data_IF_779282334697
#
_entry.id   IF_779282334697
#
_cell.length_a   1.000
_cell.length_b   1.000
_cell.length_c   1.000
_cell.angle_alpha   90.00
_cell.angle_beta   90.00
_cell.angle_gamma   90.00
#
_symmetry.space_group_name_H-M   'P 1'
#
loop_
_entity.id
_entity.type
_entity.pdbx_description
1 polymer ?
#
# COMPACT_ATOMS: atom_id res chain seq x y z
N UNK A 1 7.35 11.49 11.78
CA UNK A 1 6.67 11.51 12.73
C UNK A 1 6.58 9.33 13.50
N UNK A 2 6.07 9.42 14.25
CA UNK A 2 6.15 7.99 14.38
C UNK A 2 5.05 6.89 13.77
N UNK A 3 5.33 5.44 13.46
CA UNK A 3 4.42 4.77 13.55
C UNK A 3 2.91 4.51 14.06
N UNK A 4 1.68 4.49 13.73
CA UNK A 4 0.86 4.63 14.72
C UNK A 4 0.15 3.24 14.77
N UNK A 5 0.25 2.64 16.12
CA UNK A 5 -0.72 1.42 16.34
C UNK A 5 -2.18 1.25 16.11
N UNK A 6 -2.68 0.79 14.56
CA UNK A 6 -3.98 0.71 14.96
C UNK A 6 -4.79 -0.51 15.79
N UNK A 7 -4.16 -1.85 15.52
CA UNK A 7 -4.55 -3.05 16.20
C UNK A 7 -2.99 -4.31 17.03
N UNK A 8 -3.44 -4.93 17.37
CA UNK A 8 -2.20 -5.31 17.57
C UNK A 8 -1.64 -5.61 16.55
N UNK A 9 -2.13 -6.01 15.55
CA UNK A 9 -1.22 -6.82 14.07
C UNK A 9 -1.13 -5.79 12.95
N UNK A 10 -1.73 -5.16 13.30
CA UNK A 10 -1.59 -3.50 12.08
C UNK A 10 -1.75 -2.57 12.80
N UNK A 11 -0.22 -1.66 11.95
CA UNK A 11 0.68 -0.44 12.11
C UNK A 11 0.15 0.59 10.60
N UNK A 12 -0.31 1.58 11.28
CA UNK A 12 0.11 2.83 9.44
C UNK A 12 1.32 3.25 9.99
N UNK A 13 1.85 3.59 9.18
CA UNK A 13 3.36 3.85 8.51
C UNK A 13 3.43 4.65 7.46
N UNK A 14 2.11 5.21 7.18
CA UNK A 14 2.06 6.53 6.03
C UNK A 14 2.73 7.64 6.11
N UNK A 15 2.18 8.50 5.37
CA UNK A 15 2.72 9.83 5.34
C UNK A 15 2.18 11.19 5.71
N UNK A 16 1.83 12.16 6.65
CA UNK A 16 1.46 13.07 6.45
C UNK A 16 2.06 14.48 5.61
N UNK A 17 1.48 14.91 4.91
CA UNK A 17 1.60 15.66 3.55
C UNK A 17 0.71 17.34 4.36
N UNK A 18 1.44 18.36 5.09
CA UNK A 18 0.74 19.09 5.96
C UNK A 18 1.28 20.14 4.32
N UNK A 19 2.03 20.15 3.66
CA UNK A 19 2.45 21.14 2.72
C UNK A 19 1.88 21.06 1.11
N UNK A 20 1.35 19.86 0.84
CA UNK A 20 0.63 19.40 -0.29
C UNK A 20 -0.57 20.91 -0.49
N UNK A 21 -0.23 21.34 -1.26
CA UNK A 21 -1.74 22.25 -1.67
C UNK A 21 -2.85 22.04 -3.34
N UNK A 22 -2.16 20.93 -3.87
CA UNK A 22 -3.25 20.60 -4.87
C UNK A 22 -2.92 19.34 -5.03
N UNK A 23 -3.61 18.53 -5.25
CA UNK A 23 -3.91 17.18 -5.74
C UNK A 23 -4.70 16.99 -6.64
N UNK A 24 -3.63 15.91 -7.49
CA UNK A 24 -4.14 15.87 -9.37
C UNK A 24 -3.95 17.13 -10.20
N UNK A 25 -3.75 18.03 -9.29
CA UNK A 25 -3.43 19.28 -10.56
C UNK A 25 -4.66 20.03 -10.55
N UNK A 26 -5.69 19.71 -9.44
CA UNK A 26 -7.53 19.92 -9.73
C UNK A 26 -8.20 20.23 -8.43
N UNK A 27 -7.41 19.54 -7.29
CA UNK A 27 -8.55 19.55 -6.31
C UNK A 27 -7.73 20.13 -5.29
N UNK A 28 -8.30 21.36 -4.68
CA UNK A 28 -7.37 22.52 -3.69
C UNK A 28 -7.21 21.43 -2.51
N UNK A 29 -6.32 21.64 -1.52
CA UNK A 29 -6.02 21.06 -0.53
C UNK A 29 -5.43 22.41 0.40
N UNK A 30 -6.51 22.53 1.41
CA UNK A 30 -5.73 23.72 1.89
C UNK A 30 -5.85 23.44 2.95
N UNK A 31 -5.74 22.40 3.77
CA UNK A 31 -5.58 21.57 4.96
C UNK A 31 -4.17 20.27 4.59
N UNK A 32 -3.65 20.06 3.26
CA UNK A 32 -2.98 19.21 2.97
C UNK A 32 -3.27 17.87 2.63
N UNK A 33 -2.91 16.62 2.65
CA UNK A 33 -3.57 15.20 2.86
C UNK A 33 -2.50 14.27 3.74
N UNK A 34 -2.97 13.25 3.59
CA UNK A 34 -2.04 11.72 4.06
C UNK A 34 -2.01 10.73 2.62
N UNK A 35 -0.71 10.27 2.45
CA UNK A 35 -0.88 8.98 2.22
C UNK A 35 -0.59 7.38 2.95
N UNK A 36 -1.57 7.09 2.86
CA UNK A 36 -1.85 5.75 4.17
C UNK A 36 -1.11 4.69 3.52
N UNK A 37 -0.04 4.09 4.65
CA UNK A 37 0.02 2.99 3.98
C UNK A 37 0.03 2.14 5.44
N UNK A 38 0.26 0.66 5.70
CA UNK A 38 -0.08 -0.32 6.64
C UNK A 38 0.95 -1.34 6.68
N UNK A 39 1.44 -1.37 7.82
CA UNK A 39 2.23 -2.31 7.78
C UNK A 39 1.15 -3.96 8.86
N UNK A 40 1.35 -4.93 8.38
CA UNK A 40 0.08 -6.57 8.89
C UNK A 40 1.06 -7.18 9.06
N UNK A 41 1.39 -7.75 10.58
CA UNK A 41 2.28 -8.64 11.41
C UNK A 41 1.14 -9.75 11.53
N UNK A 42 1.91 -10.83 10.26
CA UNK A 42 1.04 -12.24 10.81
C UNK A 42 2.55 -12.79 11.38
N UNK A 43 1.62 -14.00 11.65
CA UNK A 43 2.86 -15.12 12.46
C UNK A 43 3.69 -16.13 11.40
N UNK A 44 3.51 -16.03 10.32
CA UNK A 44 4.61 -16.52 9.29
C UNK A 44 4.87 -15.33 8.07
N UNK A 45 4.30 -14.11 8.06
CA UNK A 45 4.75 -13.18 7.28
C UNK A 45 4.35 -11.92 7.11
N UNK A 46 4.90 -11.03 6.83
CA UNK A 46 4.41 -9.11 7.06
C UNK A 46 4.04 -8.74 5.51
N UNK A 47 3.06 -8.54 5.85
CA UNK A 47 2.72 -7.48 4.40
C UNK A 47 3.15 -5.45 4.41
N UNK A 48 3.15 -5.26 3.80
CA UNK A 48 2.68 -3.69 3.38
C UNK A 48 1.81 -3.41 2.67
N UNK A 49 0.74 -2.78 3.47
CA UNK A 49 -0.52 -2.39 2.07
C UNK A 49 0.12 -0.59 1.50
N UNK A 50 -0.50 -0.91 0.23
CA UNK A 50 0.31 0.24 -0.45
C UNK A 50 1.61 1.14 0.29
N UNK A 51 2.27 2.17 -0.37
CA UNK A 51 3.55 2.95 -0.26
C UNK A 51 2.44 4.50 -0.08
N UNK A 52 3.61 5.33 -0.47
CA UNK A 52 3.62 6.77 -0.26
C UNK A 52 3.59 7.34 -1.43
N UNK A 53 3.28 8.74 -1.89
CA UNK A 53 3.99 10.24 -2.58
C UNK A 53 5.51 9.91 -2.92
N UNK A 54 5.91 9.54 -3.82
CA UNK A 54 7.76 9.65 -4.19
C UNK A 54 7.97 10.73 -3.17
N UNK A 55 7.66 12.04 -2.57
CA UNK A 55 8.10 13.25 -2.16
C UNK A 55 8.29 13.00 -0.79
N UNK A 56 7.29 12.00 0.34
CA UNK A 56 7.44 11.20 1.33
C UNK A 56 7.78 10.03 1.66
N UNK A 57 8.49 9.77 0.70
CA UNK A 57 9.20 8.37 0.94
C UNK A 57 10.62 8.17 2.19
N UNK A 58 10.82 9.08 2.06
CA UNK A 58 12.04 9.51 3.50
C UNK A 58 11.00 8.99 4.92
N UNK A 59 9.51 9.44 5.02
CA UNK A 59 8.75 9.74 5.91
C UNK A 59 8.24 8.18 6.29
N UNK A 60 7.82 7.21 5.03
CA UNK A 60 7.79 5.76 5.13
C UNK A 60 8.81 5.09 5.55
N UNK A 61 10.17 5.16 5.15
CA UNK A 61 11.26 4.49 5.25
C UNK A 61 11.61 5.00 6.62
N UNK A 62 11.49 6.04 7.19
CA UNK A 62 11.83 6.58 8.70
C UNK A 62 10.44 5.50 9.66
N UNK A 63 9.32 5.54 9.14
CA UNK A 63 8.55 4.81 9.96
C UNK A 63 8.50 3.37 9.78
N UNK A 64 8.77 2.89 8.88
CA UNK A 64 9.31 1.62 8.92
C UNK A 64 10.34 1.05 9.84
N UNK A 65 11.36 1.76 9.60
CA UNK A 65 12.48 1.59 10.49
C UNK A 65 12.48 1.80 12.47
N UNK A 66 11.46 2.58 12.60
CA UNK A 66 10.62 2.83 13.92
C UNK A 66 10.29 1.80 14.54
N UNK A 67 9.29 1.09 13.26
CA UNK A 67 8.72 0.11 13.56
C UNK A 67 9.37 -1.18 13.74
N UNK A 68 10.56 -1.40 13.44
CA UNK A 68 11.97 -2.48 13.51
C UNK A 68 11.25 -3.41 12.59
N UNK A 69 11.02 -3.00 11.01
CA UNK A 69 10.18 -4.06 10.19
C UNK A 69 11.27 -4.60 9.63
N UNK A 70 12.16 -5.67 9.92
CA UNK A 70 13.34 -6.40 9.52
C UNK A 70 13.30 -6.92 8.09
N UNK A 71 11.83 -7.30 8.14
CA UNK A 71 11.51 -7.89 6.66
C UNK A 71 10.00 -7.92 6.58
N UNK A 72 9.89 -7.65 5.07
CA UNK A 72 8.88 -7.95 4.45
C UNK A 72 8.65 -8.93 2.97
N UNK A 73 7.45 -9.89 3.27
CA UNK A 73 7.45 -11.07 2.65
C UNK A 73 6.68 -10.54 1.32
N UNK A 74 5.46 -9.60 1.36
CA UNK A 74 4.68 -8.95 0.42
C UNK A 74 4.34 -7.37 0.60
N UNK A 75 4.27 -6.69 -0.45
CA UNK A 75 4.04 -5.73 -0.35
C UNK A 75 2.49 -5.33 -1.34
N UNK A 76 1.57 -5.50 -1.28
CA UNK A 76 0.01 -5.43 -1.55
C UNK A 76 0.22 -3.80 -1.81
N UNK A 77 -0.04 -3.90 -3.29
CA UNK A 77 -0.50 -2.72 -4.32
C UNK A 77 -1.80 -2.71 -4.90
N UNK A 78 -2.77 -2.03 -4.13
CA UNK A 78 -3.92 -1.92 -4.31
C UNK A 78 -4.34 -0.86 -5.76
N UNK A 79 -3.51 -0.21 -5.74
CA UNK A 79 -3.68 0.77 -6.76
C UNK A 79 -2.40 1.44 -7.70
N UNK A 80 -2.41 1.79 -8.66
CA UNK A 80 -1.71 1.50 -9.62
C UNK A 80 -0.72 3.45 -9.77
N UNK A 81 -1.74 4.71 -8.71
CA UNK A 81 -1.22 5.73 -9.16
C UNK A 81 -0.56 5.86 -8.22
N UNK A 82 0.38 7.25 -8.81
CA UNK A 82 1.71 7.01 -8.03
C UNK A 82 1.93 7.55 -6.44
N UNK A 83 0.77 8.43 -5.58
CA UNK A 83 0.24 9.06 -4.75
C UNK A 83 0.19 7.39 -3.38
N UNK A 84 0.31 6.42 -4.21
CA UNK A 84 -0.50 5.00 -3.36
C UNK A 84 1.08 4.09 -3.97
N UNK A 85 1.59 4.00 -5.24
CA UNK A 85 2.61 2.87 -5.67
C UNK A 85 3.99 3.92 -5.90
N UNK A 86 4.34 5.46 -5.83
CA UNK A 86 4.99 5.62 -6.11
C UNK A 86 6.72 5.14 -5.92
N UNK A 87 6.18 5.18 -4.29
CA UNK A 87 7.37 5.01 -3.40
C UNK A 87 8.30 3.28 -3.72
N UNK A 88 7.33 2.53 -4.33
CA UNK A 88 7.39 1.30 -4.69
C UNK A 88 8.69 0.69 -4.88
N UNK A 89 9.38 1.36 -5.85
CA UNK A 89 11.34 1.07 -6.11
C UNK A 89 11.73 1.09 -4.78
N UNK A 90 11.82 1.99 -4.50
CA UNK A 90 12.48 2.46 -2.93
C UNK A 90 12.40 1.76 -2.34
N UNK A 91 11.13 1.05 -1.48
CA UNK A 91 10.90 0.12 -0.57
C UNK A 91 10.98 -1.24 -1.49
N UNK A 92 10.91 -0.90 -2.49
CA UNK A 92 11.60 -2.96 -3.46
C UNK A 92 12.89 -3.28 -3.10
N UNK A 93 14.00 -2.06 -3.39
CA UNK A 93 15.06 -1.65 -3.39
C UNK A 93 15.55 -2.05 -1.56
N UNK A 94 15.18 -1.54 -0.37
CA UNK A 94 15.28 -1.91 0.35
C UNK A 94 14.43 -3.61 1.15
N UNK A 95 13.74 -4.41 0.42
CA UNK A 95 13.25 -5.33 0.62
C UNK A 95 13.39 -6.13 -0.13
N UNK A 96 14.34 -6.64 -1.00
CA UNK A 96 14.74 -6.95 -1.96
C UNK A 96 13.84 -8.47 -1.80
N UNK A 97 13.84 -9.39 -0.88
CA UNK A 97 12.58 -10.67 -1.42
C UNK A 97 11.39 -10.19 -1.39
N UNK A 98 10.53 -9.05 -1.24
CA UNK A 98 9.39 -8.67 -1.01
C UNK A 98 8.72 -9.26 -2.26
N UNK A 99 7.48 -9.59 -2.55
CA UNK A 99 6.60 -9.73 -3.64
C UNK A 99 5.86 -8.64 -3.60
N UNK A 100 5.84 -8.16 -4.93
CA UNK A 100 4.71 -7.34 -4.84
C UNK A 100 3.04 -7.79 -5.62
N UNK A 101 2.18 -7.66 -4.75
CA UNK A 101 0.60 -8.30 -4.88
C UNK A 101 -0.19 -7.50 -5.56
N UNK A 102 -0.96 -7.48 -6.56
CA UNK A 102 -1.44 -6.80 -7.14
C UNK A 102 -2.60 -7.09 -8.56
N UNK A 103 -3.72 -6.57 -8.65
CA UNK A 103 -4.59 -7.12 -10.30
C UNK A 103 -3.17 -7.84 -11.08
N UNK A 104 -4.46 -8.24 -11.76
CA UNK A 104 -3.53 -8.51 -13.46
C UNK A 104 -3.22 -7.25 -14.08
N UNK A 105 -3.47 -6.23 -13.95
CA UNK A 105 -4.07 -5.07 -14.49
C UNK A 105 -3.10 -4.05 -13.98
N UNK A 106 -3.00 -4.21 -12.27
CA UNK A 106 -1.84 -3.38 -11.53
C UNK A 106 -1.29 -3.83 -12.36
N UNK A 107 -0.34 -4.92 -12.02
CA UNK A 107 0.72 -5.65 -12.69
C UNK A 107 1.44 -4.77 -13.88
N UNK A 108 0.99 -4.50 -15.21
CA UNK A 108 0.88 -4.23 -16.36
C UNK A 108 1.45 -2.77 -16.04
N UNK A 109 0.42 -2.41 -15.11
CA UNK A 109 0.63 -0.63 -15.09
C UNK A 109 1.99 -0.27 -14.34
N UNK A 110 2.29 -1.21 -13.43
CA UNK A 110 3.55 -0.86 -12.52
C UNK A 110 4.51 -1.30 -13.21
N UNK A 111 4.53 -1.97 -14.14
CA UNK A 111 5.77 -2.72 -15.14
C UNK A 111 6.10 -1.37 -16.33
N UNK A 112 4.47 -0.70 -16.69
CA UNK A 112 4.64 0.54 -17.61
C UNK A 112 5.28 1.63 -16.58
N UNK A 113 4.97 1.85 -16.00
CA UNK A 113 5.23 3.38 -15.12
C UNK A 113 6.31 3.28 -14.51
N UNK A 114 6.54 2.24 -13.69
CA UNK A 114 7.59 2.01 -12.49
C UNK A 114 8.51 0.96 -12.60
N UNK A 115 8.40 0.42 -13.77
CA UNK A 115 9.53 -0.78 -14.31
C UNK A 115 9.50 -1.61 -13.29
N UNK A 116 8.46 -2.05 -12.75
CA UNK A 116 8.39 -3.19 -11.61
C UNK A 116 8.81 -4.42 -12.35
N UNK A 117 10.08 -5.59 -12.09
CA UNK A 117 10.13 -6.42 -13.03
C UNK A 117 9.37 -7.60 -12.46
N UNK A 118 9.03 -8.32 -13.69
CA UNK A 118 7.68 -9.47 -13.70
C UNK A 118 7.92 -10.16 -12.52
N UNK A 119 9.14 -10.66 -12.35
CA UNK A 119 9.13 -11.93 -11.54
C UNK A 119 9.04 -11.59 -9.97
N UNK A 120 9.05 -10.41 -9.54
CA UNK A 120 8.52 -9.75 -8.30
C UNK A 120 7.09 -9.61 -8.12
N UNK A 121 6.41 -9.04 -9.46
CA UNK A 121 5.18 -9.40 -9.06
C UNK A 121 4.32 -10.83 -9.83
N UNK A 122 3.18 -10.88 -8.53
CA UNK A 122 2.12 -11.89 -7.79
C UNK A 122 1.12 -11.11 -8.29
N UNK A 123 0.05 -12.00 -9.21
CA UNK A 123 -1.28 -11.42 -9.31
C UNK A 123 -2.36 -12.30 -8.88
N UNK A 124 -3.20 -11.45 -8.31
CA UNK A 124 -4.61 -11.98 -7.92
C UNK A 124 -5.78 -12.01 -8.44
N UNK A 125 -6.50 -12.82 -8.26
CA UNK A 125 -7.81 -12.95 -8.58
C UNK A 125 -9.18 -12.61 -7.95
N UNK A 126 -10.31 -12.05 -8.70
CA UNK A 126 -10.85 -11.66 -7.13
C UNK A 126 -11.50 -12.91 -6.10
N UNK A 127 -12.08 -12.37 -4.89
CA UNK A 127 -11.72 -13.18 -4.03
C UNK A 127 -10.91 -14.28 -3.75
N UNK A 128 -9.85 -13.82 -4.24
CA UNK A 128 -8.44 -14.97 -3.98
C UNK A 128 -7.96 -14.33 -2.62
N UNK A 129 -7.74 -15.15 -1.92
CA UNK A 129 -6.73 -15.12 -0.23
C UNK A 129 -5.37 -15.28 -0.81
N UNK A 130 -4.66 -14.61 0.53
CA UNK A 130 -3.05 -14.82 0.67
C UNK A 130 -3.05 -14.87 2.20
N UNK A 131 -2.19 -16.06 2.47
CA UNK A 131 -1.85 -16.13 4.10
C UNK A 131 -0.90 -15.75 4.57
N UNK A 132 -1.00 -14.81 5.89
CA UNK A 132 0.17 -14.22 6.35
C UNK A 132 0.94 -15.53 7.89
N UNK A 133 -0.03 -16.55 7.57
CA UNK A 133 0.07 -17.58 8.81
C UNK A 133 -1.36 -17.45 9.27
N UNK A 134 -1.39 -16.66 10.30
CA UNK A 134 -2.35 -16.68 11.46
C UNK A 134 -3.48 -15.69 10.84
N UNK A 135 -3.33 -14.93 9.72
CA UNK A 135 -3.94 -13.98 9.38
C UNK A 135 -4.32 -14.20 7.80
N UNK A 136 -5.48 -13.45 6.97
CA UNK A 136 -5.75 -14.33 5.68
C UNK A 136 -5.78 -12.55 5.06
N UNK A 137 -5.54 -12.43 3.93
CA UNK A 137 -5.86 -11.27 3.04
C UNK A 137 -6.57 -11.82 1.93
N UNK A 138 -8.16 -10.81 1.47
CA UNK A 138 -8.74 -11.34 0.71
C UNK A 138 -8.48 -10.03 -0.11
N UNK A 139 -8.81 -10.22 -1.62
CA UNK A 139 -8.41 -9.47 -2.05
C UNK A 139 -9.87 -8.97 -3.43
N UNK A 140 -10.31 -7.75 -2.96
CA UNK A 140 -11.60 -7.57 -3.95
C UNK A 140 -11.51 -6.51 -4.77
N UNK A 141 -11.83 -7.39 -6.37
CA UNK A 141 -11.53 -5.97 -7.22
C UNK A 141 -12.66 -4.86 -7.22
N UNK A 142 -12.17 -3.62 -7.60
CA UNK A 142 -13.01 -2.48 -7.30
C UNK A 142 -12.52 -2.15 -8.90
N UNK A 143 -12.90 -2.63 -10.20
CA UNK A 143 -12.33 -1.53 -11.52
C UNK A 143 -12.96 -0.13 -11.40
N UNK A 144 -12.68 0.63 -11.72
CA UNK A 144 -12.99 2.31 -11.75
C UNK A 144 -13.93 3.04 -10.42
N UNK A 145 -12.89 2.33 -9.62
CA UNK A 145 -13.10 3.05 -8.15
C UNK A 145 -11.65 3.38 -7.62
N UNK A 146 -11.32 4.77 -8.43
CA UNK A 146 -11.18 5.03 -10.07
C UNK A 146 -10.66 4.89 -11.05
N UNK A 147 -9.45 4.08 -10.72
CA UNK A 147 -8.93 3.76 -11.31
C UNK A 147 -9.29 1.63 -12.14
N UNK A 148 -9.07 1.34 -13.66
CA UNK A 148 -9.24 0.30 -14.34
C UNK A 148 -8.45 -0.91 -13.32
N UNK A 149 -7.46 -0.70 -12.05
CA UNK A 149 -6.94 -2.04 -11.88
C UNK A 149 -7.45 -1.96 -10.18
N UNK A 150 -8.04 -0.54 -10.05
CA UNK A 150 -8.26 -1.01 -7.97
C UNK A 150 -8.72 -2.14 -7.63
N UNK A 151 -7.91 -2.30 -6.89
CA UNK A 151 -8.71 -3.35 -5.70
C UNK A 151 -8.61 -2.70 -4.30
N UNK A 152 -9.74 -3.73 -3.22
CA UNK A 152 -9.48 -3.46 -1.76
C UNK A 152 -9.08 -4.58 -0.62
N UNK A 153 -8.17 -4.33 -0.29
CA UNK A 153 -7.25 -5.73 0.82
C UNK A 153 -8.61 -5.94 2.23
N UNK A 154 -9.35 -7.15 1.94
CA UNK A 154 -9.35 -7.75 3.25
C UNK A 154 -8.95 -8.34 4.18
N UNK A 155 -9.08 -7.92 5.41
CA UNK A 155 -8.14 -8.70 6.61
C UNK A 155 -9.51 -9.66 7.59
N UNK A 156 -9.38 -11.21 7.15
CA UNK A 156 -10.57 -11.58 7.54
C UNK A 156 -11.01 -11.60 9.28
N UNK A 157 -9.70 -11.91 9.69
CA UNK A 157 -9.65 -12.21 11.32
C UNK A 157 -9.95 -10.58 11.89
N UNK A 158 -9.65 -9.95 11.62
CA UNK A 158 -9.82 -8.69 12.14
C UNK A 158 -10.70 -7.70 11.87
N UNK A 159 -11.45 -8.00 10.56
CA UNK A 159 -12.78 -7.57 10.21
C UNK A 159 -12.39 -5.85 9.60
N UNK A 160 -11.38 -6.07 8.92
CA UNK A 160 -10.69 -4.82 8.66
C UNK A 160 -10.70 -4.79 7.48
N UNK A 161 -10.84 -3.50 5.96
CA UNK A 161 -11.19 -3.03 4.83
C UNK A 161 -9.96 -2.40 4.81
N UNK A 162 -8.93 -2.30 3.84
CA UNK A 162 -8.06 -1.56 3.64
C UNK A 162 -8.58 -0.87 2.33
N UNK A 163 -9.12 0.31 1.91
CA UNK A 163 -9.88 0.76 0.69
C UNK A 163 -9.54 1.60 -0.42
N UNK A 164 -8.58 1.46 -0.11
CA UNK A 164 -7.16 2.58 -1.35
C UNK A 164 -8.06 3.84 -1.03
N UNK A 165 -7.96 4.86 -1.96
CA UNK A 165 -9.29 5.59 -1.98
C UNK A 165 -10.43 5.56 -1.88
N UNK A 166 -11.26 4.54 -1.68
CA UNK A 166 -12.56 4.58 -1.36
C UNK A 166 -12.74 4.96 -0.06
N UNK A 167 -13.59 5.71 0.00
CA UNK A 167 -14.05 6.19 1.52
C UNK A 167 -12.71 7.41 1.73
N UNK A 168 -12.15 7.73 1.17
CA UNK A 168 -10.64 8.42 1.17
C UNK A 168 -11.18 10.02 1.71
N UNK A 169 -10.65 11.04 2.20
CA UNK A 169 -10.86 12.26 2.16
C UNK A 169 -9.47 12.94 2.66
N UNK A 170 -9.44 14.36 1.96
CA UNK A 170 -8.08 15.56 2.06
C UNK A 170 -8.58 16.10 3.00
N UNK A 171 -8.10 16.13 4.24
CA UNK A 171 -8.55 16.99 5.42
C UNK A 171 -6.95 17.34 6.11
#
# INVERSE_FOLDING_TARGET
MSARRISDRVFWVGALDWDRRLFDSLVPLPDGTTYNAYVIRGSQATALIDTVDPTMTHVLQENLTSLDVGKLDYIICNHAEQDHSGSLPDIMARFPSAKVVCTPRCAELLSLLLHVPGDRLVTVQDGETLSLGDLTLEFIHAPWVHWPETMLTYLREESTLFPCDLFGSHL
#
